data_IF_833323306285
#
_entry.id   IF_833323306285
#
_cell.length_a   1.000
_cell.length_b   1.000
_cell.length_c   1.000
_cell.angle_alpha   90.00
_cell.angle_beta   90.00
_cell.angle_gamma   90.00
#
_symmetry.space_group_name_H-M   'P 1'
#
loop_
_entity.id
_entity.type
_entity.pdbx_description
1 polymer ?
#
# COMPACT_ATOMS: atom_id res chain seq x y z
N UNK A 1 -26.36 -37.08 -28.17
CA UNK A 1 -26.11 -36.06 -29.61
C UNK A 1 -25.97 -34.57 -29.13
N UNK A 2 -27.14 -34.36 -28.56
CA UNK A 2 -27.59 -33.21 -27.92
C UNK A 2 -26.70 -32.99 -26.44
N UNK A 3 -26.40 -33.97 -25.51
CA UNK A 3 -25.41 -33.28 -24.58
C UNK A 3 -24.08 -33.24 -24.93
N UNK A 4 -23.64 -33.87 -26.04
CA UNK A 4 -22.22 -33.30 -26.54
C UNK A 4 -21.58 -31.88 -26.90
N UNK A 5 -23.30 -30.96 -27.52
CA UNK A 5 -23.08 -30.05 -28.03
C UNK A 5 -23.01 -29.04 -26.74
N UNK A 6 -24.23 -29.35 -25.84
CA UNK A 6 -24.03 -28.47 -24.72
C UNK A 6 -22.60 -27.89 -23.93
N UNK A 7 -21.64 -29.51 -23.47
CA UNK A 7 -20.20 -29.21 -23.19
C UNK A 7 -19.49 -28.70 -24.12
N UNK A 8 -19.52 -28.72 -24.94
CA UNK A 8 -18.69 -27.50 -25.69
C UNK A 8 -18.97 -26.30 -26.01
N UNK A 9 -20.12 -26.09 -25.89
CA UNK A 9 -21.06 -24.60 -25.75
C UNK A 9 -20.24 -24.07 -24.25
N UNK A 10 -20.13 -24.53 -23.14
CA UNK A 10 -19.95 -24.26 -22.16
C UNK A 10 -18.32 -23.96 -21.43
N UNK A 11 -18.11 -24.97 -22.21
CA UNK A 11 -16.34 -24.87 -22.85
C UNK A 11 -15.66 -23.80 -23.19
N UNK A 12 -16.84 -23.44 -24.36
CA UNK A 12 -16.22 -22.44 -25.17
C UNK A 12 -16.16 -20.80 -24.29
N UNK A 13 -17.38 -21.01 -23.66
CA UNK A 13 -17.91 -19.95 -22.76
C UNK A 13 -17.40 -19.47 -21.56
N UNK A 14 -16.77 -20.73 -20.78
CA UNK A 14 -15.88 -20.76 -20.21
C UNK A 14 -14.45 -20.05 -20.33
N UNK A 15 -13.76 -20.70 -21.89
CA UNK A 15 -12.73 -20.19 -22.22
C UNK A 15 -12.69 -18.73 -22.62
N UNK A 16 -13.61 -18.41 -23.13
CA UNK A 16 -14.21 -16.92 -23.16
C UNK A 16 -14.26 -16.16 -21.72
N UNK A 17 -14.72 -16.17 -20.92
CA UNK A 17 -14.65 -15.71 -19.85
C UNK A 17 -13.35 -15.90 -18.85
N UNK A 18 -12.10 -16.54 -19.08
CA UNK A 18 -10.97 -17.01 -18.86
C UNK A 18 -10.00 -16.35 -19.49
N UNK A 19 -10.32 -15.90 -21.10
CA UNK A 19 -9.07 -15.13 -21.74
C UNK A 19 -9.51 -13.07 -21.50
N UNK A 20 -10.74 -13.64 -21.25
CA UNK A 20 -10.88 -11.80 -20.94
C UNK A 20 -10.38 -11.68 -19.60
N UNK A 21 -9.18 -10.87 -19.89
CA UNK A 21 -8.35 -10.54 -18.72
C UNK A 21 -9.50 -9.19 -18.35
N UNK A 22 -9.36 -8.98 -16.53
CA UNK A 22 -10.23 -7.57 -16.67
C UNK A 22 -9.03 -6.98 -16.64
N UNK A 23 -8.91 -5.55 -17.37
CA UNK A 23 -7.79 -4.97 -17.50
C UNK A 23 -7.43 -4.42 -16.07
N UNK A 24 -5.86 -4.57 -16.37
CA UNK A 24 -5.14 -4.38 -15.40
C UNK A 24 -4.44 -2.43 -15.11
N UNK A 25 -5.31 -1.80 -14.03
CA UNK A 25 -5.04 -0.69 -14.20
C UNK A 25 -3.55 -0.44 -14.21
N UNK A 26 -3.23 0.15 -15.35
CA UNK A 26 -1.94 1.37 -15.53
C UNK A 26 -1.37 2.18 -14.51
N UNK A 27 -0.83 1.76 -13.14
CA UNK A 27 -0.47 3.09 -12.32
C UNK A 27 0.73 3.42 -12.97
N UNK A 28 0.45 4.74 -13.52
CA UNK A 28 1.26 5.83 -14.14
C UNK A 28 1.53 6.63 -12.86
N UNK A 29 2.96 6.89 -12.63
CA UNK A 29 3.13 8.26 -11.66
C UNK A 29 3.35 8.89 -12.85
N UNK A 30 3.24 9.08 -14.04
CA UNK A 30 3.23 10.56 -15.02
C UNK A 30 1.71 11.13 -15.65
N UNK A 31 1.30 12.31 -14.86
CA UNK A 31 0.08 12.72 -15.61
C UNK A 31 0.13 13.09 -16.69
N UNK A 32 -0.75 13.57 -17.42
CA UNK A 32 -0.82 13.78 -19.19
C UNK A 32 -0.14 14.93 -19.41
N UNK A 33 0.24 15.63 -18.52
CA UNK A 33 1.47 16.90 -18.93
C UNK A 33 2.78 16.69 -18.90
N UNK A 34 2.79 15.30 -18.46
CA UNK A 34 4.34 14.80 -18.08
C UNK A 34 4.79 14.82 -16.68
N UNK A 35 4.12 15.51 -16.10
CA UNK A 35 4.69 15.86 -14.90
C UNK A 35 4.85 14.81 -13.72
N UNK A 36 6.09 14.68 -12.70
CA UNK A 36 5.85 13.55 -11.88
C UNK A 36 5.36 13.99 -10.38
N UNK A 37 3.95 13.23 -10.09
CA UNK A 37 3.32 13.29 -8.87
C UNK A 37 3.92 12.66 -7.66
N UNK A 38 4.15 13.31 -6.71
CA UNK A 38 4.32 12.56 -5.72
C UNK A 38 3.12 11.56 -5.05
N UNK A 39 2.07 11.64 -5.40
CA UNK A 39 1.15 10.34 -5.44
C UNK A 39 0.36 9.70 -6.20
N UNK A 40 -0.24 8.49 -6.46
CA UNK A 40 -0.69 7.97 -7.53
C UNK A 40 -1.91 8.57 -7.70
N UNK A 41 -2.50 9.04 -8.92
CA UNK A 41 -3.90 9.70 -9.20
C UNK A 41 -4.60 8.21 -9.71
N UNK A 42 -5.36 7.52 -9.20
CA UNK A 42 -6.47 6.30 -9.86
C UNK A 42 -7.30 6.94 -10.53
N UNK A 43 -7.01 7.19 -12.15
CA UNK A 43 -8.37 7.87 -12.74
C UNK A 43 -9.17 6.75 -13.74
N UNK A 44 -9.96 6.43 -12.64
CA UNK A 44 -11.05 5.36 -13.04
C UNK A 44 -12.46 5.93 -14.10
N UNK A 45 -12.39 5.60 -15.27
CA UNK A 45 -14.24 5.80 -16.22
C UNK A 45 -15.00 5.23 -15.11
N UNK A 46 -15.63 5.90 -14.18
CA UNK A 46 -17.05 5.29 -14.01
C UNK A 46 -17.63 5.59 -12.61
N UNK A 47 -18.47 6.67 -11.92
CA UNK A 47 -18.89 7.29 -10.86
C UNK A 47 -19.67 6.18 -11.00
N UNK A 48 -19.45 6.01 -9.44
CA UNK A 48 -20.81 5.53 -8.53
C UNK A 48 -20.87 6.34 -7.31
N UNK A 49 -21.35 7.47 -6.51
CA UNK A 49 -21.66 7.97 -6.16
C UNK A 49 -22.13 7.25 -4.52
N UNK A 50 -21.00 6.48 -3.38
CA UNK A 50 -21.56 6.58 -2.40
C UNK A 50 -20.95 6.72 -1.64
N UNK A 51 -21.03 8.35 -0.72
CA UNK A 51 -20.77 9.18 0.42
C UNK A 51 -21.30 8.26 1.54
N UNK A 52 -20.10 7.24 2.07
CA UNK A 52 -20.22 6.39 2.88
C UNK A 52 -19.26 7.33 3.82
N UNK A 53 -19.56 8.65 4.37
CA UNK A 53 -19.28 9.52 5.33
C UNK A 53 -19.56 9.29 6.61
N UNK A 54 -20.53 8.59 6.50
CA UNK A 54 -21.29 9.03 8.00
C UNK A 54 -20.98 7.98 9.03
N UNK A 55 -20.29 7.02 9.60
CA UNK A 55 -19.72 5.80 10.46
C UNK A 55 -17.89 5.59 10.04
N UNK A 56 -17.08 6.63 9.92
CA UNK A 56 -15.70 7.38 10.05
C UNK A 56 -15.83 7.80 11.67
N UNK A 57 -14.89 6.81 12.72
CA UNK A 57 -14.80 7.53 14.01
C UNK A 57 -13.83 8.63 13.52
N UNK A 58 -14.46 9.71 14.12
CA UNK A 58 -13.26 10.78 13.67
C UNK A 58 -11.60 10.06 14.60
N UNK A 59 -10.59 10.27 13.56
CA UNK A 59 -9.39 10.09 14.46
C UNK A 59 -9.05 11.34 15.13
N UNK A 60 -9.44 11.83 16.03
CA UNK A 60 -9.56 13.10 16.85
C UNK A 60 -7.67 12.60 17.58
N UNK A 61 -6.48 12.06 16.87
CA UNK A 61 -5.72 12.03 17.82
C UNK A 61 -4.34 13.46 16.65
N UNK A 62 -4.22 14.44 17.12
CA UNK A 62 -3.62 15.38 16.97
C UNK A 62 -1.90 14.61 16.56
N UNK A 63 -1.90 13.84 15.17
CA UNK A 63 -0.31 13.22 15.15
C UNK A 63 0.49 14.29 13.91
N UNK A 64 1.17 15.27 14.37
CA UNK A 64 1.71 16.04 13.56
C UNK A 64 2.08 15.32 12.24
N UNK A 65 1.78 15.72 11.21
CA UNK A 65 2.12 14.74 9.70
C UNK A 65 3.50 15.71 10.13
N UNK A 66 4.57 15.03 10.32
CA UNK A 66 5.88 15.15 10.30
C UNK A 66 6.42 14.92 8.63
N UNK A 67 6.77 16.19 8.16
CA UNK A 67 6.78 16.33 6.57
C UNK A 67 8.18 15.63 6.31
N UNK A 68 7.28 14.33 5.52
CA UNK A 68 8.30 13.08 4.77
C UNK A 68 9.40 14.19 3.85
N UNK A 69 10.59 14.71 4.54
CA UNK A 69 11.86 14.92 3.81
C UNK A 69 12.45 13.22 3.24
N UNK A 70 12.36 13.68 2.12
CA UNK A 70 12.58 12.40 1.41
C UNK A 70 14.03 11.93 1.58
N UNK A 71 14.65 11.93 3.07
CA UNK A 71 15.24 11.30 3.21
C UNK A 71 15.39 9.44 3.12
N UNK A 72 16.17 9.00 2.14
CA UNK A 72 16.28 8.03 1.41
C UNK A 72 17.19 7.18 2.52
N UNK A 73 16.31 6.62 3.31
CA UNK A 73 16.59 5.10 4.32
C UNK A 73 17.29 4.04 3.30
N UNK A 74 18.67 3.51 3.80
CA UNK A 74 19.02 2.19 3.04
C UNK A 74 19.19 1.38 4.22
N UNK A 75 19.22 0.16 4.06
CA UNK A 75 19.61 -0.72 5.33
C UNK A 75 21.06 -0.96 5.29
N UNK A 76 21.77 -0.42 6.18
CA UNK A 76 23.13 -0.10 6.13
C UNK A 76 24.02 -1.23 7.47
N UNK A 77 23.05 -2.51 8.09
CA UNK A 77 23.27 -3.46 8.88
C UNK A 77 23.13 -2.63 10.32
N UNK A 78 22.02 -1.53 10.91
CA UNK A 78 21.66 -0.77 11.86
C UNK A 78 20.30 -1.83 11.91
N UNK A 79 20.56 -2.12 13.48
CA UNK A 79 19.23 -2.68 14.37
C UNK A 79 18.72 -2.57 15.70
N UNK A 80 19.43 -1.30 16.10
CA UNK A 80 18.88 -0.82 17.81
C UNK A 80 18.32 0.16 17.25
N UNK A 81 17.55 0.65 18.15
CA UNK A 81 17.14 2.06 18.14
C UNK A 81 17.57 3.29 18.12
N UNK A 82 18.61 2.79 19.42
CA UNK A 82 20.27 3.99 19.40
C UNK A 82 20.71 4.44 18.66
N UNK A 83 20.12 3.89 17.27
CA UNK A 83 20.82 3.77 15.99
C UNK A 83 20.11 4.53 14.76
N UNK A 84 18.79 4.95 15.06
CA UNK A 84 18.03 5.64 14.82
C UNK A 84 17.93 6.61 15.15
N UNK A 85 17.70 7.55 14.08
CA UNK A 85 17.45 9.59 14.30
C UNK A 85 15.98 10.01 14.92
N UNK A 86 14.80 8.80 13.90
CA UNK A 86 13.64 9.22 13.92
C UNK A 86 12.39 7.85 13.88
N UNK A 87 11.65 8.34 14.28
CA UNK A 87 10.22 7.07 14.31
C UNK A 87 10.04 6.66 12.75
N UNK A 88 10.06 7.66 11.84
CA UNK A 88 9.74 7.44 10.13
C UNK A 88 10.81 6.48 9.83
N UNK A 89 12.16 6.44 10.45
CA UNK A 89 13.35 5.68 10.09
C UNK A 89 13.88 4.57 10.94
N UNK A 90 13.15 4.30 11.90
CA UNK A 90 13.00 3.46 12.51
C UNK A 90 12.00 2.36 12.22
N UNK A 91 10.63 2.95 11.82
CA UNK A 91 9.76 2.02 10.80
C UNK A 91 10.18 1.68 9.69
N UNK A 92 10.69 2.84 8.54
CA UNK A 92 11.54 1.87 7.64
C UNK A 92 12.10 1.08 7.94
N UNK A 93 13.40 0.97 9.18
CA UNK A 93 13.69 -0.40 8.69
C UNK A 93 13.34 -1.10 10.04
N UNK A 94 12.41 -1.45 10.63
CA UNK A 94 11.54 -2.83 10.71
C UNK A 94 11.11 -3.37 9.58
N UNK A 95 10.41 -2.67 8.65
CA UNK A 95 9.64 -2.99 7.42
C UNK A 95 10.35 -3.73 5.96
N UNK A 96 11.73 -2.96 6.37
CA UNK A 96 12.52 -2.76 5.01
C UNK A 96 13.68 -3.60 5.22
N UNK A 97 13.93 -3.73 6.47
CA UNK A 97 15.52 -4.06 6.62
C UNK A 97 15.42 -5.55 7.19
N UNK A 98 16.26 -6.87 7.36
CA UNK A 98 16.35 -7.79 7.76
C UNK A 98 17.21 -7.94 9.11
N UNK A 99 16.50 -8.58 10.48
CA UNK A 99 17.47 -8.69 11.55
C UNK A 99 17.36 -7.59 12.55
N UNK A 100 15.75 -6.67 12.07
CA UNK A 100 16.37 -5.51 13.13
C UNK A 100 15.77 -5.94 14.74
N UNK A 101 15.89 -5.43 15.80
CA UNK A 101 15.53 -5.78 17.11
C UNK A 101 15.04 -4.25 17.44
N UNK A 102 14.12 -3.75 16.74
CA UNK A 102 13.60 -2.65 16.90
C UNK A 102 11.69 -2.53 17.79
N UNK A 103 11.33 -3.76 17.42
CA UNK A 103 9.99 -3.58 17.77
C UNK A 103 10.12 -4.97 18.96
N UNK A 104 10.17 -4.64 20.24
CA UNK A 104 10.51 -5.90 21.25
C UNK A 104 9.44 -6.61 21.10
N UNK A 105 7.90 -6.32 21.36
CA UNK A 105 6.89 -6.88 21.86
C UNK A 105 5.83 -7.42 20.00
N UNK A 106 6.53 -6.45 18.94
CA UNK A 106 6.12 -7.49 17.53
C UNK A 106 4.78 -6.77 17.63
N UNK A 107 4.61 -5.53 18.16
CA UNK A 107 2.86 -4.72 17.98
C UNK A 107 2.86 -3.77 16.28
N UNK A 108 4.42 -3.56 16.02
CA UNK A 108 4.57 -3.32 14.49
C UNK A 108 5.04 -1.73 15.06
N UNK A 109 5.36 -1.54 15.82
CA UNK A 109 5.86 0.15 16.71
C UNK A 109 6.91 -0.21 17.04
N UNK A 110 8.40 0.42 16.23
CA UNK A 110 9.94 0.13 16.53
C UNK A 110 9.99 1.05 17.52
N UNK A 111 10.99 0.96 18.62
CA UNK A 111 11.46 1.78 19.42
C UNK A 111 10.80 3.28 20.01
N UNK A 112 9.48 2.56 20.82
CA UNK A 112 8.41 3.53 21.38
C UNK A 112 9.04 4.19 22.48
N UNK A 113 10.30 3.79 23.39
CA UNK A 113 10.86 4.52 24.43
C UNK A 113 11.53 5.47 23.95
N UNK A 114 12.15 6.01 22.72
CA UNK A 114 12.82 6.86 22.03
C UNK A 114 12.15 7.44 20.99
N UNK A 115 11.62 7.14 20.22
CA UNK A 115 11.28 7.68 18.75
C UNK A 115 9.60 7.85 18.63
N UNK A 116 8.79 6.73 18.68
CA UNK A 116 7.47 6.00 18.15
C UNK A 116 6.51 6.69 19.52
N UNK A 117 6.86 6.70 20.57
CA UNK A 117 6.02 6.83 22.23
C UNK A 117 5.90 8.00 22.31
N UNK A 118 5.77 9.26 21.93
CA UNK A 118 5.61 10.32 21.94
C UNK A 118 3.97 10.81 21.60
#
# INVERSE_FOLDING_TARGET
MKKLIIILLLGAAFWQFYLSKPGNPMISNIASDGSVMDNPVVTQPGSSTFSLDSLRPSPSISQPAVQVASTQYRCDGRVHCSQMTSCAEATFFLRNCPGTKMDGDNDGVPCEGQWCGR
#
